data_IF_702426938480
#
_entry.id   IF_702426938480
#
_cell.length_a   1.000
_cell.length_b   1.000
_cell.length_c   1.000
_cell.angle_alpha   90.00
_cell.angle_beta   90.00
_cell.angle_gamma   90.00
#
_symmetry.space_group_name_H-M   'P 1'
#
loop_
_entity.id
_entity.type
_entity.pdbx_description
1 polymer ?
#
# COMPACT_ATOMS: atom_id res chain seq x y z
N UNK A 1 23.86 -11.45 3.30
CA UNK A 1 24.89 -11.38 4.12
C UNK A 1 26.11 -11.27 2.74
N UNK A 2 26.74 -11.93 2.24
CA UNK A 2 27.17 -12.49 1.63
C UNK A 2 27.47 -10.91 0.53
N UNK A 3 26.70 -10.43 -0.17
CA UNK A 3 26.54 -9.10 -1.00
C UNK A 3 26.82 -7.66 -0.23
N UNK A 4 26.53 -8.15 1.01
CA UNK A 4 26.58 -6.71 1.62
C UNK A 4 28.20 -6.61 2.10
N UNK A 5 28.55 -7.91 2.47
CA UNK A 5 30.26 -7.88 2.91
C UNK A 5 30.88 -7.23 1.31
N UNK A 6 30.75 -8.03 0.57
CA UNK A 6 31.28 -7.82 -0.89
C UNK A 6 31.42 -6.27 -1.60
N UNK A 7 29.76 -5.67 -1.47
CA UNK A 7 29.75 -4.29 -1.80
C UNK A 7 30.54 -3.11 -0.68
N UNK A 8 30.09 -3.95 0.72
CA UNK A 8 31.07 -2.73 1.36
C UNK A 8 32.91 -2.94 1.06
N UNK A 9 33.11 -3.64 1.22
CA UNK A 9 34.82 -3.82 0.73
C UNK A 9 35.51 -3.55 -0.82
N UNK A 10 34.34 -3.82 -1.70
CA UNK A 10 34.43 -3.19 -2.95
C UNK A 10 34.29 -1.91 -3.44
N UNK A 11 33.16 -1.20 -2.59
CA UNK A 11 32.78 0.77 -2.68
C UNK A 11 32.90 1.05 -1.01
N UNK A 12 33.43 2.24 -1.08
CA UNK A 12 34.20 3.00 0.25
C UNK A 12 32.69 3.38 0.62
N UNK A 13 31.73 3.93 -0.12
CA UNK A 13 30.69 4.71 -0.41
C UNK A 13 29.23 3.66 -0.15
N UNK A 14 29.44 2.65 -0.18
CA UNK A 14 28.43 1.87 0.12
C UNK A 14 27.58 1.99 1.74
N UNK A 15 28.59 1.81 2.52
CA UNK A 15 28.02 1.85 4.13
C UNK A 15 28.29 3.35 4.33
N UNK A 16 27.98 4.64 2.87
CA UNK A 16 27.79 5.92 3.55
C UNK A 16 26.84 6.41 4.18
N UNK A 17 26.73 7.44 4.77
CA UNK A 17 25.19 7.89 5.72
C UNK A 17 23.89 8.35 4.24
N UNK A 18 24.86 8.78 3.34
CA UNK A 18 23.85 9.37 2.37
C UNK A 18 23.27 7.87 1.31
N UNK A 19 24.70 7.26 1.35
CA UNK A 19 23.80 5.77 0.48
C UNK A 19 22.95 5.12 1.41
N UNK A 20 22.78 4.98 2.64
CA UNK A 20 21.97 4.44 3.72
C UNK A 20 20.56 5.36 3.40
N UNK A 21 20.36 6.52 3.11
CA UNK A 21 19.53 7.38 3.30
C UNK A 21 18.67 7.44 2.17
N UNK A 22 19.59 6.76 1.25
CA UNK A 22 18.89 6.35 -0.17
C UNK A 22 18.38 5.04 -0.16
N UNK A 23 19.62 4.48 -0.03
CA UNK A 23 18.46 3.03 0.30
C UNK A 23 17.15 2.86 0.64
N UNK A 24 16.95 3.69 2.10
CA UNK A 24 15.67 3.75 3.29
C UNK A 24 14.77 4.63 2.06
N UNK A 25 14.97 5.22 1.15
CA UNK A 25 13.91 6.12 0.72
C UNK A 25 13.56 5.21 -0.46
N UNK A 26 14.50 4.36 -1.21
CA UNK A 26 13.86 3.72 -2.33
C UNK A 26 12.92 2.56 -1.60
N UNK A 27 13.14 1.88 -0.35
CA UNK A 27 12.67 0.67 0.03
C UNK A 27 10.91 0.86 0.78
N UNK A 28 10.79 2.60 0.59
CA UNK A 28 9.78 2.52 1.74
C UNK A 28 8.32 2.16 0.91
N UNK A 29 8.17 2.27 -0.21
CA UNK A 29 7.22 1.79 -1.28
C UNK A 29 6.81 0.88 -1.07
N UNK A 30 7.62 0.01 -1.02
CA UNK A 30 8.07 -1.34 -1.18
C UNK A 30 7.58 -2.12 -0.05
N UNK A 31 8.13 -1.44 1.54
CA UNK A 31 7.49 -1.93 2.85
C UNK A 31 6.38 -1.25 3.07
N UNK A 32 5.83 -0.06 2.37
CA UNK A 32 4.12 0.16 2.49
C UNK A 32 3.37 -0.67 1.87
N UNK A 33 3.54 -0.53 1.18
CA UNK A 33 2.98 -2.06 0.37
C UNK A 33 2.86 -3.58 0.66
N UNK A 34 3.81 -4.07 1.23
CA UNK A 34 4.19 -5.22 1.88
C UNK A 34 3.05 -5.21 3.70
N UNK A 35 3.47 -3.86 4.16
CA UNK A 35 2.13 -3.41 5.36
C UNK A 35 1.03 -3.56 5.00
N UNK A 36 0.62 -3.45 4.26
CA UNK A 36 -0.67 -3.81 3.76
C UNK A 36 -1.22 -5.60 2.89
N UNK A 37 0.15 -5.74 1.88
CA UNK A 37 -0.10 -6.88 1.71
C UNK A 37 0.12 -8.13 2.99
N UNK A 38 0.31 -7.93 3.92
CA UNK A 38 0.68 -8.91 5.27
C UNK A 38 -1.05 -8.90 5.71
N UNK A 39 -1.47 -8.16 5.52
CA UNK A 39 -2.97 -8.64 6.12
C UNK A 39 -3.91 -9.47 5.62
N UNK A 40 -3.99 -9.17 3.90
CA UNK A 40 -4.08 -10.19 2.89
C UNK A 40 -3.79 -11.77 2.92
N UNK A 41 -2.17 -11.51 3.08
CA UNK A 41 -1.84 -13.35 3.34
C UNK A 41 -1.78 -13.72 4.89
N UNK A 42 -1.86 -13.05 5.51
CA UNK A 42 -2.21 -13.77 7.00
C UNK A 42 -3.98 -14.33 6.85
N UNK A 43 -4.48 -13.30 6.25
CA UNK A 43 -5.89 -13.91 6.05
C UNK A 43 -6.07 -15.01 5.09
N UNK A 44 -5.20 -15.73 4.48
CA UNK A 44 -5.57 -16.74 3.54
C UNK A 44 -5.54 -15.93 2.13
N UNK A 45 -5.55 -14.95 1.79
CA UNK A 45 -6.22 -14.65 0.62
C UNK A 45 -4.35 -13.90 -0.09
N UNK A 46 -4.70 -13.54 -1.65
CA UNK A 46 -3.79 -12.92 -2.45
C UNK A 46 -4.52 -11.90 -3.29
N UNK A 47 -3.48 -10.59 -2.83
CA UNK A 47 -4.06 -9.19 -3.52
C UNK A 47 -2.95 -8.94 -4.64
N UNK A 48 -2.92 -9.17 -6.03
CA UNK A 48 -2.23 -8.49 -7.07
C UNK A 48 -2.85 -7.33 -7.47
N UNK A 49 -3.72 -6.26 -7.28
CA UNK A 49 -4.02 -5.32 -7.76
C UNK A 49 -3.32 -4.23 -6.91
N UNK A 50 -2.81 -4.58 -6.10
CA UNK A 50 -2.04 -3.21 -5.04
C UNK A 50 -1.31 -2.38 -5.92
N UNK A 51 -0.25 -2.85 -7.25
CA UNK A 51 0.52 -2.20 -7.80
C UNK A 51 0.13 -1.08 -9.05
N UNK A 52 -1.29 -1.79 -9.51
CA UNK A 52 -2.01 -0.87 -10.30
C UNK A 52 -3.00 0.48 -9.01
N UNK A 53 -3.47 -0.60 -8.11
CA UNK A 53 -3.93 0.62 -7.16
C UNK A 53 -3.10 1.94 -6.91
N UNK A 54 -1.80 1.67 -6.44
CA UNK A 54 -0.80 2.78 -6.49
C UNK A 54 -0.43 3.87 -7.28
N UNK A 55 -0.37 2.84 -8.53
CA UNK A 55 -0.47 4.07 -9.79
C UNK A 55 -1.59 4.70 -10.13
N UNK A 56 -2.75 4.19 -10.12
CA UNK A 56 -3.96 4.80 -10.44
C UNK A 56 -4.13 5.80 -9.29
N UNK A 57 -4.21 5.60 -8.07
CA UNK A 57 -3.94 6.72 -6.69
C UNK A 57 -2.94 7.65 -7.24
N UNK A 58 -2.06 7.51 -7.43
CA UNK A 58 -0.76 8.76 -8.01
C UNK A 58 -1.58 9.38 -8.84
N UNK A 59 -1.89 8.88 -9.69
CA UNK A 59 -3.13 9.49 -10.93
C UNK A 59 -3.99 10.32 -10.58
N UNK A 60 -4.70 9.79 -9.63
CA UNK A 60 -5.41 10.91 -8.97
C UNK A 60 -5.29 11.81 -8.32
N UNK A 61 -4.26 11.78 -7.68
CA UNK A 61 -3.12 12.87 -6.61
C UNK A 61 -2.43 13.90 -7.52
N UNK A 62 -1.98 13.25 -8.34
CA UNK A 62 -1.41 14.16 -9.78
C UNK A 62 -2.06 14.69 -10.47
N UNK A 63 -3.30 14.85 -10.82
CA UNK A 63 -4.74 15.29 -11.70
C UNK A 63 -5.02 16.36 -10.40
N UNK A 64 -5.50 15.84 -9.62
CA UNK A 64 -5.89 17.02 -8.51
C UNK A 64 -5.04 18.04 -7.81
N UNK A 65 -3.71 17.99 -7.80
CA UNK A 65 -2.36 18.73 -7.76
C UNK A 65 -2.64 19.41 -9.19
N UNK A 66 -2.59 19.23 -10.18
CA UNK A 66 -2.37 19.95 -11.47
C UNK A 66 -3.56 20.58 -11.31
N UNK A 67 -4.64 20.33 -11.53
CA UNK A 67 -6.11 21.34 -10.87
C UNK A 67 -5.54 22.22 -9.76
N UNK A 68 -5.61 21.96 -8.82
CA UNK A 68 -5.15 23.39 -7.94
C UNK A 68 -5.72 23.29 -6.72
N UNK A 69 -6.38 21.89 -6.82
CA UNK A 69 -6.99 21.56 -5.26
C UNK A 69 -5.81 21.30 -4.03
N UNK A 70 -6.12 22.04 -2.59
CA UNK A 70 -5.29 21.77 -1.60
C UNK A 70 -4.69 20.43 -1.28
N UNK A 71 -3.33 20.43 -1.07
CA UNK A 71 -2.40 18.97 -0.82
C UNK A 71 -3.60 17.85 -0.05
N UNK A 72 -4.48 18.00 1.01
CA UNK A 72 -5.04 17.66 2.06
C UNK A 72 -6.45 16.42 0.64
N UNK A 73 -6.37 17.26 0.13
CA UNK A 73 -8.04 16.89 -0.37
C UNK A 73 -7.38 15.85 -1.93
N UNK A 74 -6.59 16.36 -2.34
CA UNK A 74 -5.67 15.27 -3.57
C UNK A 74 -5.32 14.32 -2.28
N UNK A 75 -4.48 13.89 -1.41
CA UNK A 75 -4.03 12.73 -0.64
C UNK A 75 -5.64 11.95 -0.23
N UNK A 76 -6.44 12.54 0.69
CA UNK A 76 -7.52 12.17 0.63
C UNK A 76 -8.33 11.68 -0.82
N UNK A 77 -8.37 12.05 -1.58
CA UNK A 77 -8.78 11.31 -2.86
C UNK A 77 -8.08 9.83 -3.79
N UNK A 78 -6.55 10.35 -3.28
CA UNK A 78 -6.04 8.94 -3.51
C UNK A 78 -5.96 7.75 -2.26
N UNK A 79 -5.94 7.96 -1.49
CA UNK A 79 -6.25 6.89 -0.40
C UNK A 79 -8.01 6.19 0.02
N UNK A 80 -8.98 7.48 -0.52
CA UNK A 80 -10.20 7.31 -0.38
C UNK A 80 -10.74 6.34 -2.57
N UNK A 81 -9.63 6.32 -2.75
CA UNK A 81 -9.29 5.51 -4.01
C UNK A 81 -9.45 3.91 -3.74
N UNK A 82 -8.39 3.96 -3.09
CA UNK A 82 -7.51 2.35 -2.46
C UNK A 82 -8.26 1.86 -1.71
N UNK A 83 -9.42 2.68 -0.76
CA UNK A 83 -10.02 1.79 0.51
C UNK A 83 -11.19 1.30 -0.51
N UNK A 84 -12.12 2.24 -1.76
CA UNK A 84 -13.34 1.46 -2.12
C UNK A 84 -12.67 0.62 -3.52
N UNK A 85 -11.16 0.42 -3.89
CA UNK A 85 -10.97 -0.66 -4.57
C UNK A 85 -10.70 -1.66 -4.04
N UNK A 86 -9.76 -1.50 -2.77
CA UNK A 86 -9.78 -2.61 -1.80
C UNK A 86 -11.36 -3.09 -0.71
N UNK A 87 -12.32 -2.43 -0.92
CA UNK A 87 -14.13 -2.61 -0.63
C UNK A 87 -14.20 -3.17 -2.03
N UNK A 88 -14.42 -3.12 -3.39
CA UNK A 88 -14.47 -3.75 -4.43
C UNK A 88 -14.26 -5.36 -4.24
N UNK A 89 -12.83 -5.45 -4.15
CA UNK A 89 -12.16 -6.83 -4.05
C UNK A 89 -12.56 -7.34 -2.89
N UNK A 90 -12.67 -7.51 -1.80
CA UNK A 90 -13.21 -7.57 -1.23
C UNK A 90 -15.11 -8.41 -1.33
N UNK A 91 -15.46 -7.44 -1.60
CA UNK A 91 -17.06 -7.97 -2.33
C UNK A 91 -16.91 -8.69 -3.08
N UNK A 92 -16.03 -8.90 -4.37
CA UNK A 92 -16.09 -9.73 -5.33
C UNK A 92 -15.79 -10.99 -4.61
N UNK A 93 -14.49 -11.08 -3.64
CA UNK A 93 -14.08 -12.36 -2.99
C UNK A 93 -15.39 -13.26 -1.90
N UNK A 94 -15.68 -11.59 -1.43
CA UNK A 94 -16.61 -12.66 -0.26
C UNK A 94 -18.07 -12.80 -0.62
N UNK A 95 -18.66 -11.86 -1.59
CA UNK A 95 -20.07 -12.24 -1.72
C UNK A 95 -20.62 -13.04 -3.14
N UNK A 96 -19.53 -13.10 -4.15
CA UNK A 96 -19.32 -13.69 -5.77
C UNK A 96 -18.52 -14.93 -4.98
N UNK A 97 -18.14 -15.25 -3.82
CA UNK A 97 -17.52 -16.42 -3.87
C UNK A 97 -15.77 -16.52 -5.06
N UNK A 98 -15.39 -15.57 -5.53
CA UNK A 98 -14.11 -15.63 -6.16
C UNK A 98 -13.10 -15.56 -5.58
N UNK A 99 -12.05 -16.43 -6.05
CA UNK A 99 -10.89 -17.15 -5.74
C UNK A 99 -10.17 -15.58 -5.84
N UNK A 100 -9.57 -15.49 -4.73
CA UNK A 100 -8.66 -13.80 -4.65
C UNK A 100 -7.50 -13.57 -5.84
N UNK A 101 -7.12 -14.60 -6.05
CA UNK A 101 -6.67 -14.27 -7.43
C UNK A 101 -7.23 -13.89 -8.59
N UNK A 102 -8.16 -14.62 -8.88
CA UNK A 102 -9.13 -14.23 -10.00
C UNK A 102 -9.61 -12.94 -9.78
N UNK A 103 -9.86 -12.48 -8.63
CA UNK A 103 -10.53 -11.57 -8.54
C UNK A 103 -9.84 -10.10 -8.87
N UNK A 104 -8.41 -10.44 -7.76
CA UNK A 104 -7.57 -9.46 -7.79
C UNK A 104 -6.54 -8.97 -9.06
N UNK A 105 -6.43 -10.27 -10.04
CA UNK A 105 -6.20 -9.90 -11.96
C UNK A 105 -7.11 -9.17 -12.17
N UNK A 106 -8.51 -9.55 -12.38
CA UNK A 106 -9.69 -8.94 -13.12
C UNK A 106 -9.50 -7.23 -12.62
N UNK A 107 -9.51 -6.96 -11.83
CA UNK A 107 -9.31 -5.58 -11.21
C UNK A 107 -7.77 -4.94 -11.19
N UNK A 108 -6.69 -5.30 -11.11
CA UNK A 108 -5.69 -5.61 -11.46
C UNK A 108 -5.78 -4.67 -13.00
N UNK A 109 -6.38 -5.53 -14.34
CA UNK A 109 -6.22 -5.54 -15.64
C UNK A 109 -7.29 -3.88 -15.74
N UNK A 110 -8.12 -4.18 -15.38
CA UNK A 110 -9.22 -2.98 -15.42
C UNK A 110 -8.50 -1.87 -14.93
N UNK A 111 -8.22 -1.22 -13.61
CA UNK A 111 -7.57 -0.36 -12.94
C UNK A 111 -6.07 0.16 -13.55
N UNK A 112 -5.63 -0.85 -14.09
CA UNK A 112 -4.21 -0.61 -15.06
C UNK A 112 -5.24 0.21 -16.91
N UNK A 113 -5.87 -0.51 -17.27
CA UNK A 113 -6.64 0.35 -18.10
C UNK A 113 -7.30 1.84 -18.03
N UNK A 114 -8.04 1.32 -17.18
CA UNK A 114 -8.33 2.53 -16.73
C UNK A 114 -7.33 3.61 -16.38
N UNK A 115 -6.18 3.51 -15.76
CA UNK A 115 -5.93 4.53 -15.50
C UNK A 115 -4.63 5.46 -16.60
N UNK A 116 -4.50 3.93 -17.77
CA UNK A 116 -4.12 4.20 -19.47
C UNK A 116 -5.37 5.28 -20.23
N UNK A 117 -6.67 5.10 -19.94
CA UNK A 117 -7.34 5.73 -20.34
C UNK A 117 -7.55 7.12 -20.09
N UNK A 118 -7.53 7.13 -18.50
CA UNK A 118 -7.70 8.67 -17.65
C UNK A 118 -6.13 9.68 -18.28
N UNK A 119 -5.75 9.15 -18.69
CA UNK A 119 -4.09 9.56 -18.51
C UNK A 119 -3.78 10.09 -20.61
N UNK A 120 -4.07 9.55 -20.94
CA UNK A 120 -4.09 9.16 -22.68
C UNK A 120 -2.97 8.78 -22.72
N UNK A 121 -2.42 7.46 -21.86
CA UNK A 121 -0.75 7.20 -21.96
C UNK A 121 -0.37 8.28 -21.63
N UNK A 122 -0.19 9.33 -21.44
CA UNK A 122 0.63 10.49 -21.48
C UNK A 122 1.04 10.50 -19.29
N UNK A 123 1.95 10.67 -19.37
CA UNK A 123 2.75 11.51 -17.94
C UNK A 123 1.71 12.38 -17.03
N UNK A 124 1.29 12.58 -16.37
CA UNK A 124 0.51 13.60 -15.54
C UNK A 124 1.89 13.84 -14.89
N UNK A 125 2.05 15.51 -15.14
CA UNK A 125 2.91 16.98 -14.68
C UNK A 125 1.96 17.13 -13.86
N UNK A 126 2.46 17.68 -12.66
CA UNK A 126 2.26 19.00 -11.84
C UNK A 126 3.22 20.21 -11.62
N UNK A 127 3.16 20.94 -11.50
CA UNK A 127 4.55 22.02 -11.40
C UNK A 127 4.08 22.61 -9.93
N UNK A 128 5.22 23.50 -9.47
CA UNK A 128 4.75 24.89 -8.72
C UNK A 128 4.16 24.59 -7.37
N UNK A 129 3.96 22.91 -6.92
CA UNK A 129 3.68 22.56 -5.41
C UNK A 129 4.73 22.35 -4.62
N UNK A 130 5.41 23.53 -4.03
CA UNK A 130 6.59 23.31 -2.96
C UNK A 130 6.20 22.52 -1.70
N UNK A 131 4.69 22.74 -1.19
CA UNK A 131 4.38 21.97 0.01
C UNK A 131 4.15 20.01 -0.50
N UNK A 132 4.21 20.00 -1.88
CA UNK A 132 4.45 18.15 -2.16
C UNK A 132 5.88 17.99 -2.25
N UNK A 133 6.53 19.23 -2.57
CA UNK A 133 8.15 18.26 -2.72
C UNK A 133 8.87 18.40 -2.04
N UNK A 134 7.81 19.47 -0.66
CA UNK A 134 8.74 19.40 0.88
C UNK A 134 8.15 17.89 1.81
N UNK A 135 7.14 17.80 1.26
CA UNK A 135 6.54 16.47 1.77
C UNK A 135 7.14 15.39 1.33
N UNK A 136 7.70 14.54 -0.01
CA UNK A 136 8.17 14.31 -0.49
C UNK A 136 9.86 13.97 -0.42
N UNK A 137 10.49 15.07 -0.22
CA UNK A 137 11.99 15.21 -0.40
C UNK A 137 12.22 16.14 0.53
N UNK A 138 11.38 16.47 1.60
CA UNK A 138 12.20 17.45 2.52
C UNK A 138 12.69 16.68 3.66
N UNK A 139 13.86 16.64 4.59
CA UNK A 139 14.57 15.84 5.49
C UNK A 139 14.33 16.67 6.70
N UNK A 140 13.92 16.19 7.67
CA UNK A 140 14.08 16.57 9.33
C UNK A 140 15.27 15.65 9.98
N UNK A 141 16.17 16.19 10.66
CA UNK A 141 17.58 15.11 11.29
C UNK A 141 18.18 14.34 10.72
N UNK A 142 18.24 15.10 8.58
CA UNK A 142 19.18 14.48 8.31
C UNK A 142 18.28 12.99 7.29
N UNK A 143 17.10 12.65 7.72
CA UNK A 143 16.26 11.64 7.39
C UNK A 143 14.71 12.45 6.54
N UNK A 144 14.45 11.67 5.65
CA UNK A 144 13.53 11.97 4.09
C UNK A 144 12.29 11.96 5.17
N UNK A 145 10.81 12.79 4.92
CA UNK A 145 9.99 12.76 5.71
C UNK A 145 9.03 11.52 5.20
N UNK A 146 9.00 10.93 4.18
CA UNK A 146 8.07 9.56 3.73
C UNK A 146 9.12 8.16 4.34
N UNK A 147 10.06 8.69 5.20
CA UNK A 147 10.40 7.29 6.17
C UNK A 147 9.82 7.50 7.69
N UNK A 148 9.75 8.54 7.77
CA UNK A 148 8.59 8.69 9.27
C UNK A 148 7.19 8.29 8.91
N UNK A 149 6.65 8.12 8.12
CA UNK A 149 5.40 8.37 7.27
C UNK A 149 5.60 6.73 7.61
N UNK A 150 6.57 6.21 6.67
CA UNK A 150 6.61 4.44 6.36
C UNK A 150 6.93 3.73 8.23
N UNK A 151 7.26 4.71 9.09
CA UNK A 151 7.66 3.69 10.57
C UNK A 151 6.06 4.34 10.83
N UNK A 152 5.63 5.22 10.84
CA UNK A 152 4.17 5.32 11.91
C UNK A 152 3.39 4.50 11.31
N UNK A 153 2.76 4.11 9.39
CA UNK A 153 2.18 3.13 9.04
C UNK A 153 2.49 1.61 9.84
N UNK A 154 3.68 1.59 9.40
CA UNK A 154 4.53 0.22 10.21
C UNK A 154 4.06 0.21 11.83
N UNK A 155 4.41 1.06 12.82
CA UNK A 155 3.41 1.39 13.95
C UNK A 155 1.85 0.79 14.31
N UNK A 156 1.51 1.36 13.21
CA UNK A 156 -0.51 1.22 13.30
C UNK A 156 -0.61 0.20 13.08
N UNK A 157 0.15 -0.84 11.93
CA UNK A 157 -0.66 -1.44 10.94
C UNK A 157 -0.14 -3.03 12.36
N UNK A 158 1.61 -2.72 12.85
CA UNK A 158 1.44 -4.09 13.61
C UNK A 158 0.59 -3.78 15.22
N UNK A 159 0.65 -2.71 15.30
CA UNK A 159 -0.65 -2.37 16.85
C UNK A 159 -1.57 -3.14 16.09
N UNK A 160 -2.70 -2.81 15.01
CA UNK A 160 -3.84 -3.39 14.77
C UNK A 160 -3.65 -5.14 14.67
N UNK A 161 -2.33 -5.51 14.17
CA UNK A 161 -2.60 -7.13 14.12
C UNK A 161 -2.13 -7.31 15.34
N UNK A 162 -1.39 -6.79 15.99
CA UNK A 162 -1.24 -7.49 17.40
C UNK A 162 -1.77 -7.45 18.68
N UNK A 163 -2.60 -6.21 18.63
CA UNK A 163 -3.02 -5.60 19.88
C UNK A 163 -4.89 -5.44 19.99
N UNK A 164 -5.22 -5.26 18.37
CA UNK A 164 -6.61 -5.49 18.31
C UNK A 164 -7.10 -6.72 17.88
N UNK A 165 -8.93 -6.69 18.35
CA UNK A 165 -9.53 -7.95 17.82
C UNK A 165 -9.74 -8.30 16.44
N UNK A 166 -9.77 -7.28 15.87
CA UNK A 166 -9.62 -7.51 14.02
C UNK A 166 -8.17 -8.09 13.84
N UNK A 167 -6.95 -7.67 14.07
CA UNK A 167 -5.84 -8.54 14.05
C UNK A 167 -6.04 -9.87 14.16
N UNK A 168 -6.54 -9.90 15.70
CA UNK A 168 -6.63 -11.89 16.44
C UNK A 168 -7.90 -12.62 15.11
N UNK A 169 -9.00 -12.07 14.78
CA UNK A 169 -9.93 -12.12 13.85
C UNK A 169 -9.00 -12.09 12.24
N UNK A 170 -7.80 -11.81 11.95
CA UNK A 170 -6.80 -11.88 10.80
C UNK A 170 -6.42 -12.92 10.66
N UNK A 171 -5.48 -13.61 12.10
CA UNK A 171 -5.23 -14.87 12.33
C UNK A 171 -5.95 -16.18 12.56
N UNK A 172 -6.61 -15.81 13.31
CA UNK A 172 -7.99 -16.97 13.03
C UNK A 172 -8.55 -16.93 11.73
N UNK A 173 -8.66 -16.64 11.05
CA UNK A 173 -9.67 -16.55 9.51
C UNK A 173 -8.53 -17.71 8.85
N UNK A 174 -7.22 -17.00 9.14
CA UNK A 174 -6.02 -17.61 7.94
C UNK A 174 -5.54 -18.85 8.84
N UNK A 175 -5.79 -19.26 9.89
CA UNK A 175 -5.37 -20.32 10.65
C UNK A 175 -6.15 -21.59 9.69
N UNK A 176 -7.79 -21.11 10.13
CA UNK A 176 -8.76 -22.25 9.61
C UNK A 176 -10.06 -21.24 9.93
N UNK A 177 -10.46 -20.37 8.77
CA UNK A 177 -11.91 -20.00 8.31
C UNK A 177 -12.67 -20.48 8.64
N UNK A 178 -13.43 -21.84 8.73
CA UNK A 178 -14.20 -22.49 8.87
C UNK A 178 -14.42 -23.07 10.58
N UNK A 179 -13.13 -22.78 11.31
CA UNK A 179 -13.34 -22.95 12.53
C UNK A 179 -13.69 -21.58 12.98
N UNK A 180 -13.30 -20.49 12.51
CA UNK A 180 -13.68 -19.10 12.83
C UNK A 180 -14.66 -18.73 12.85
N UNK A 181 -15.65 -19.40 12.00
CA UNK A 181 -16.84 -18.85 11.27
C UNK A 181 -18.05 -19.52 12.26
N UNK A 182 -17.46 -20.83 12.66
CA UNK A 182 -18.30 -21.55 13.39
C UNK A 182 -18.21 -20.83 15.20
N UNK A 183 -17.01 -20.43 15.67
CA UNK A 183 -16.76 -19.37 16.79
C UNK A 183 -17.26 -17.70 16.28
N UNK A 184 -18.26 -17.94 15.95
CA UNK A 184 -18.77 -16.61 15.42
C UNK A 184 -18.31 -15.56 14.79
N UNK A 185 -17.16 -15.76 14.38
CA UNK A 185 -16.36 -14.33 13.39
C UNK A 185 -16.91 -14.38 12.21
N UNK A 186 -17.42 -12.98 12.20
CA UNK A 186 -17.74 -12.95 10.44
C UNK A 186 -16.55 -12.69 9.50
N UNK A 187 -15.82 -14.09 8.69
CA UNK A 187 -15.04 -14.07 7.74
C UNK A 187 -14.84 -12.88 6.74
N UNK A 188 -16.59 -12.76 5.93
CA UNK A 188 -16.82 -11.71 4.74
C UNK A 188 -16.11 -10.43 5.56
N UNK A 189 -16.86 -9.57 6.65
CA UNK A 189 -16.10 -8.77 7.10
C UNK A 189 -14.58 -8.75 7.55
N UNK A 190 -14.09 -9.46 7.46
CA UNK A 190 -12.52 -9.24 8.48
C UNK A 190 -11.67 -9.42 7.03
N UNK A 191 -12.37 -10.19 5.82
CA UNK A 191 -11.28 -10.38 4.60
C UNK A 191 -11.88 -9.06 3.78
N UNK A 192 -12.77 -8.43 3.90
CA UNK A 192 -12.77 -7.16 3.37
C UNK A 192 -12.38 -6.17 3.87
N UNK A 193 -11.98 -6.16 5.44
CA UNK A 193 -11.11 -5.00 5.99
C UNK A 193 -9.45 -4.98 5.41
N UNK A 194 -9.32 -6.66 5.65
CA UNK A 194 -8.41 -6.79 5.28
C UNK A 194 -7.63 -6.39 3.77
N UNK A 195 -8.31 -6.65 3.00
CA UNK A 195 -8.35 -5.65 1.07
C UNK A 195 -8.35 -3.96 1.16
N UNK A 196 -9.52 -3.81 2.52
CA UNK A 196 -9.53 -2.08 2.16
C UNK A 196 -7.80 -1.68 2.88
N UNK A 197 -7.23 -2.35 3.89
CA UNK A 197 -6.31 -1.83 4.70
C UNK A 197 -5.07 -2.24 3.98
N UNK A 198 -5.28 -2.84 2.69
CA UNK A 198 -4.18 -3.71 1.89
C UNK A 198 -4.12 -2.19 0.74
N UNK A 199 -5.06 -1.96 0.37
CA UNK A 199 -5.42 -0.84 -0.69
C UNK A 199 -5.19 0.95 -0.35
#
# INVERSE_FOLDING_TARGET
LILIVLFSVMSPYFLSSDNLANVLTQIITTALLGFGMTYVIISGEIDLSIAPTLAMSSVIVATLLSKGYPMIICCLGGVSFGILLGLVNGLLITKLSLPSFVATIGTQMAIRGLALVFTDSRAVYFSNRPEFKQLAQGRFLGIQYPVYIMLFVALIATFILRKTVIGRHIYAIGSNGEAARLSGISVHKVRIFAFMFSA
#
